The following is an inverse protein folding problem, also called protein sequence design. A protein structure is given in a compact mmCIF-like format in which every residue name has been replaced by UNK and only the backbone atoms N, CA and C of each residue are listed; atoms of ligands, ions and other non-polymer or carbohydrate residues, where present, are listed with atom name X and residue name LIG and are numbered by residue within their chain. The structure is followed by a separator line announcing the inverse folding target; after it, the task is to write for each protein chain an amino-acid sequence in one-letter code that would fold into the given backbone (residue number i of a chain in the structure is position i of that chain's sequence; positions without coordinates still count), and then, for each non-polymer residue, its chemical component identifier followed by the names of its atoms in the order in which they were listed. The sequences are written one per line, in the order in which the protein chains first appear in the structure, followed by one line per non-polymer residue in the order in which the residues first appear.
data_IF_436209584661
#
_entry.id   IF_436209584661
#
_cell.length_a   1.000
_cell.length_b   1.000
_cell.length_c   1.000
_cell.angle_alpha   90.00
_cell.angle_beta   90.00
_cell.angle_gamma   90.00
#
_symmetry.space_group_name_H-M   'P 1'
#
loop_
_entity.id
_entity.type
_entity.pdbx_description
1 polymer ?
#
# COMPACT_ATOMS: atom_id res chain seq x y z
N UNK A 1 19.59 -4.29 -27.19
CA UNK A 1 18.22 -4.90 -27.00
C UNK A 1 17.52 -4.48 -29.13
N UNK A 2 17.64 -5.40 -29.65
CA UNK A 2 16.75 -4.88 -31.33
C UNK A 2 15.58 -4.57 -31.32
N UNK A 3 15.27 -3.25 -31.66
CA UNK A 3 13.61 -3.04 -31.18
C UNK A 3 13.02 -3.72 -32.22
N UNK A 4 13.43 -4.25 -33.44
CA UNK A 4 12.94 -4.93 -34.10
C UNK A 4 12.60 -6.63 -34.42
N UNK A 5 13.29 -7.22 -33.07
CA UNK A 5 12.61 -7.88 -32.92
C UNK A 5 11.59 -8.22 -31.67
N UNK A 6 11.51 -6.85 -31.00
CA UNK A 6 10.20 -6.48 -30.27
C UNK A 6 8.82 -6.92 -31.32
N UNK A 7 8.94 -5.90 -32.21
CA UNK A 7 8.17 -5.73 -33.26
C UNK A 7 7.99 -6.81 -33.92
N UNK A 8 8.29 -7.92 -33.82
CA UNK A 8 8.16 -8.74 -34.96
C UNK A 8 7.73 -10.00 -34.09
N UNK A 9 8.12 -9.64 -33.08
CA UNK A 9 7.42 -10.74 -31.84
C UNK A 9 6.14 -10.84 -31.55
N UNK A 10 5.74 -9.85 -31.69
CA UNK A 10 4.00 -8.74 -31.15
C UNK A 10 3.10 -9.16 -33.11
N UNK A 11 4.12 -8.77 -33.47
CA UNK A 11 2.97 -8.72 -34.97
C UNK A 11 2.77 -10.00 -35.61
N UNK A 12 3.73 -11.27 -34.84
CA UNK A 12 3.43 -12.90 -35.11
C UNK A 12 2.40 -13.03 -34.16
N UNK A 13 2.11 -12.38 -33.08
CA UNK A 13 1.31 -12.95 -32.38
C UNK A 13 -0.62 -12.54 -32.78
N UNK A 14 -0.68 -11.51 -34.01
CA UNK A 14 -1.62 -10.84 -34.37
C UNK A 14 -2.31 -11.94 -35.44
N UNK A 15 -1.81 -12.74 -35.86
CA UNK A 15 -2.18 -13.09 -37.25
C UNK A 15 -3.14 -14.60 -37.34
N UNK A 16 -3.84 -14.63 -35.78
CA UNK A 16 -4.65 -15.82 -36.07
C UNK A 16 -6.22 -15.48 -36.63
N UNK A 17 -7.46 -15.89 -36.84
CA UNK A 17 -8.38 -15.75 -36.44
C UNK A 17 -9.03 -15.93 -35.51
N UNK A 18 -9.30 -14.83 -34.52
CA UNK A 18 -9.88 -14.85 -33.37
C UNK A 18 -10.92 -15.40 -33.39
N UNK A 19 -11.59 -16.49 -32.98
CA UNK A 19 -12.83 -17.27 -32.42
C UNK A 19 -13.07 -16.55 -31.46
N UNK A 20 -13.50 -15.22 -31.30
CA UNK A 20 -14.15 -14.42 -29.65
C UNK A 20 -15.08 -15.48 -29.07
N UNK A 21 -14.11 -16.14 -28.03
CA UNK A 21 -15.41 -16.72 -27.19
C UNK A 21 -15.51 -15.79 -25.92
N UNK A 22 -17.24 -15.84 -25.42
CA UNK A 22 -17.29 -14.71 -24.74
C UNK A 22 -16.71 -14.36 -23.91
N UNK A 23 -16.64 -12.37 -24.02
CA UNK A 23 -15.54 -11.98 -23.12
C UNK A 23 -16.60 -11.48 -21.30
N UNK A 24 -16.35 -11.96 -20.58
CA UNK A 24 -16.90 -11.94 -19.49
C UNK A 24 -16.31 -11.10 -18.12
N UNK A 25 -17.28 -10.13 -18.53
CA UNK A 25 -17.06 -9.27 -17.31
C UNK A 25 -17.77 -9.13 -15.94
N UNK A 26 -17.23 -9.39 -15.03
CA UNK A 26 -17.70 -9.77 -13.61
C UNK A 26 -17.62 -7.90 -13.39
N UNK A 27 -18.97 -7.73 -12.34
CA UNK A 27 -18.53 -6.42 -11.58
C UNK A 27 -18.65 -6.76 -9.90
N UNK A 28 -17.68 -6.41 -9.17
CA UNK A 28 -17.25 -6.45 -7.96
C UNK A 28 -17.05 -5.55 -7.20
N UNK A 29 -16.98 -5.58 -5.44
CA UNK A 29 -16.60 -4.09 -5.43
C UNK A 29 -16.56 -4.66 -3.33
N UNK A 30 -16.19 -3.89 -2.41
CA UNK A 30 -16.03 -3.64 -1.50
C UNK A 30 -16.76 -2.53 -1.01
N UNK A 31 -17.77 -2.37 0.01
CA UNK A 31 -18.02 -1.03 1.15
C UNK A 31 -17.34 -1.51 2.22
N UNK A 32 -16.51 -0.49 2.92
CA UNK A 32 -16.15 -0.86 3.98
C UNK A 32 -16.12 0.62 4.99
N UNK A 33 -16.79 0.46 6.13
CA UNK A 33 -17.11 1.98 6.85
C UNK A 33 -16.85 1.65 8.18
N UNK A 34 -16.75 2.55 9.27
CA UNK A 34 -16.97 2.84 10.36
C UNK A 34 -17.03 4.28 11.06
N UNK A 35 -16.99 3.88 12.85
CA UNK A 35 -17.32 5.07 13.27
C UNK A 35 -15.72 4.92 14.29
N UNK A 36 -15.04 5.83 14.14
CA UNK A 36 -13.46 5.68 14.71
C UNK A 36 -13.71 6.51 15.81
N UNK A 37 -13.07 6.48 17.46
CA UNK A 37 -13.09 6.81 18.69
C UNK A 37 -11.45 7.34 18.23
N UNK A 38 -11.01 8.64 17.99
CA UNK A 38 -8.93 8.90 17.26
C UNK A 38 -8.65 9.82 18.65
N UNK A 39 -8.11 9.42 19.66
CA UNK A 39 -7.29 9.86 20.53
C UNK A 39 -5.79 10.15 20.56
N UNK A 40 -5.62 11.66 20.31
CA UNK A 40 -4.19 12.10 19.96
C UNK A 40 -3.90 12.16 21.58
N UNK A 41 -2.84 11.68 22.15
CA UNK A 41 -2.30 11.54 23.40
C UNK A 41 -1.17 12.61 22.95
N UNK A 42 -0.92 13.35 24.23
CA UNK A 42 0.25 14.72 23.86
C UNK A 42 1.64 14.20 23.78
N UNK A 43 2.71 14.87 22.76
CA UNK A 43 3.95 14.53 22.66
C UNK A 43 4.45 15.49 23.45
N UNK A 44 5.99 14.97 23.80
CA UNK A 44 6.61 15.99 24.91
C UNK A 44 7.04 17.51 24.32
N UNK A 45 6.15 17.81 23.23
CA UNK A 45 6.54 19.29 22.46
C UNK A 45 5.82 20.41 23.43
N UNK A 46 4.93 20.29 24.54
CA UNK A 46 4.24 21.33 24.57
C UNK A 46 3.16 22.12 24.29
N UNK A 47 1.76 21.50 24.20
CA UNK A 47 0.20 22.59 23.80
C UNK A 47 -0.07 21.69 22.46
N UNK A 48 -0.41 20.19 22.40
CA UNK A 48 -1.35 19.70 21.80
C UNK A 48 -2.35 19.13 22.88
N UNK A 49 -3.60 19.91 22.50
CA UNK A 49 -4.94 19.64 23.55
C UNK A 49 -5.19 17.88 23.34
N UNK A 50 -5.46 17.21 24.10
CA UNK A 50 -6.04 16.11 24.37
C UNK A 50 -7.48 16.07 23.61
N UNK A 51 -7.57 16.08 22.13
CA UNK A 51 -8.51 15.94 21.33
C UNK A 51 -8.96 14.95 21.13
N UNK A 52 -9.75 14.09 21.67
CA UNK A 52 -10.67 12.97 21.01
C UNK A 52 -11.51 13.17 19.53
N UNK A 53 -11.64 12.60 18.82
CA UNK A 53 -12.26 13.17 16.93
C UNK A 53 -12.66 11.53 17.36
N UNK A 54 -14.21 11.77 17.08
CA UNK A 54 -15.32 10.96 16.50
C UNK A 54 -15.29 11.24 15.75
N UNK A 55 -15.08 10.30 14.15
CA UNK A 55 -15.59 10.33 12.94
C UNK A 55 -16.32 9.27 12.32
N UNK A 56 -16.77 9.33 10.89
CA UNK A 56 -17.40 8.60 10.52
C UNK A 56 -15.99 8.24 9.38
N UNK A 57 -15.81 7.11 9.24
CA UNK A 57 -14.54 6.61 8.19
C UNK A 57 -15.34 5.32 7.12
N UNK A 58 -14.28 5.73 6.00
CA UNK A 58 -14.04 4.85 4.91
C UNK A 58 -13.09 4.16 4.62
N UNK A 59 -12.57 2.79 4.72
CA UNK A 59 -11.70 1.98 4.44
C UNK A 59 -10.96 0.99 3.59
N UNK A 60 -11.58 2.25 2.42
CA UNK A 60 -10.74 1.89 1.07
C UNK A 60 -12.09 1.03 0.40
N UNK A 61 -13.11 2.03 0.88
CA UNK A 61 -14.26 1.10 -0.20
C UNK A 61 -14.07 1.41 -1.93
N UNK A 62 -14.34 0.22 -2.83
CA UNK A 62 -14.40 0.61 -4.16
C UNK A 62 -15.19 -0.32 -4.88
N UNK A 63 -15.43 0.45 -6.51
CA UNK A 63 -16.68 -0.82 -7.36
C UNK A 63 -15.14 -0.99 -8.00
N UNK A 64 -14.99 -2.32 -9.00
CA UNK A 64 -14.38 -2.53 -9.50
C UNK A 64 -15.14 -3.69 -10.48
N UNK A 65 -14.00 -3.50 -12.16
CA UNK A 65 -14.80 -4.39 -12.95
C UNK A 65 -13.49 -4.95 -13.58
N UNK A 66 -13.40 -6.39 -13.89
CA UNK A 66 -12.86 -7.48 -14.47
C UNK A 66 -13.34 -8.40 -15.60
N UNK A 67 -12.16 -8.77 -16.59
CA UNK A 67 -12.61 -9.49 -17.59
C UNK A 67 -11.16 -10.32 -17.73
N UNK A 68 -11.99 -11.36 -19.15
CA UNK A 68 -10.94 -11.83 -19.02
C UNK A 68 -11.44 -12.35 -20.92
N UNK A 69 -10.72 -12.87 -21.91
CA UNK A 69 -11.00 -13.30 -23.20
C UNK A 69 -9.99 -14.20 -23.18
N UNK A 70 -10.73 -15.57 -23.86
CA UNK A 70 -9.38 -16.13 -24.10
C UNK A 70 -8.99 -16.16 -25.98
N UNK A 71 -7.60 -15.95 -26.22
CA UNK A 71 -7.31 -15.72 -27.62
C UNK A 71 -6.50 -16.70 -28.15
N UNK A 72 -6.24 -17.94 -27.48
CA UNK A 72 -6.21 -18.82 -27.99
C UNK A 72 -4.76 -19.60 -27.91
N UNK A 73 -4.72 -20.78 -28.18
CA UNK A 73 -3.20 -21.05 -27.72
C UNK A 73 -2.67 -21.26 -26.30
N UNK A 74 -4.37 -21.34 -25.14
CA UNK A 74 -3.50 -21.42 -24.00
C UNK A 74 -3.28 -19.90 -23.32
N UNK A 75 -3.99 -18.78 -24.08
CA UNK A 75 -3.30 -17.36 -23.53
C UNK A 75 -4.75 -16.51 -23.68
N UNK A 76 -4.98 -15.57 -22.74
CA UNK A 76 -6.40 -14.91 -22.34
C UNK A 76 -5.81 -13.28 -22.27
N UNK A 77 -6.29 -12.58 -23.25
CA UNK A 77 -6.02 -11.42 -22.59
C UNK A 77 -7.13 -11.19 -21.50
N UNK A 78 -6.67 -10.48 -20.39
CA UNK A 78 -6.84 -9.66 -19.03
C UNK A 78 -7.41 -8.56 -18.65
N UNK A 79 -8.15 -7.56 -18.17
CA UNK A 79 -8.07 -6.54 -17.58
C UNK A 79 -9.01 -6.31 -16.50
N UNK A 80 -8.74 -5.32 -15.68
CA UNK A 80 -9.23 -4.94 -14.51
C UNK A 80 -8.96 -3.48 -14.33
N UNK A 81 -10.43 -2.73 -13.74
CA UNK A 81 -10.21 -1.82 -13.14
C UNK A 81 -11.11 -1.37 -11.99
N UNK A 82 -10.42 -0.73 -11.00
CA UNK A 82 -11.00 -0.51 -9.61
C UNK A 82 -10.92 0.70 -9.54
N UNK A 83 -12.05 1.47 -8.86
CA UNK A 83 -12.35 2.80 -8.51
C UNK A 83 -12.51 3.31 -7.03
N UNK A 84 -11.88 3.59 -6.22
CA UNK A 84 -12.94 4.22 -5.26
C UNK A 84 -13.35 4.84 -5.23
N UNK A 85 -14.39 4.34 -3.81
CA UNK A 85 -15.05 5.01 -3.52
C UNK A 85 -15.52 6.00 -2.20
N UNK A 86 -15.40 7.43 -1.78
CA UNK A 86 -15.61 7.93 -0.73
C UNK A 86 -17.22 7.58 0.09
N UNK A 87 -17.29 6.55 1.28
CA UNK A 87 -18.62 7.19 2.05
C UNK A 87 -18.63 7.91 2.66
N UNK A 88 -16.91 8.23 3.36
CA UNK A 88 -17.62 9.51 4.98
C UNK A 88 -17.36 10.70 3.96
N UNK A 89 -17.41 10.85 2.63
CA UNK A 89 -17.03 12.46 2.23
C UNK A 89 -16.30 13.06 2.97
N UNK A 90 -14.88 12.28 3.67
CA UNK A 90 -13.63 12.76 4.20
C UNK A 90 -12.76 13.57 2.84
N UNK A 91 -11.67 14.17 3.02
CA UNK A 91 -10.95 14.66 2.38
C UNK A 91 -10.27 14.46 0.81
N UNK A 92 -10.50 13.45 0.77
CA UNK A 92 -10.18 13.20 -0.92
C UNK A 92 -11.16 13.91 -1.56
N UNK A 93 -10.17 15.09 -1.94
CA UNK A 93 -10.58 15.71 -3.12
C UNK A 93 -12.13 15.42 -4.30
N UNK A 94 -12.72 16.00 -3.31
CA UNK A 94 -14.44 15.78 -3.36
C UNK A 94 -14.90 17.27 -3.80
N UNK A 95 -15.36 17.10 -4.76
CA UNK A 95 -15.70 18.47 -5.36
C UNK A 95 -16.14 19.81 -4.12
N UNK A 96 -14.88 20.35 -4.96
CA UNK A 96 -15.02 21.95 -4.14
C UNK A 96 -15.54 22.97 -5.52
N UNK A 97 -17.09 22.74 -5.76
CA UNK A 97 -17.82 23.44 -6.68
C UNK A 97 -17.89 24.75 -5.66
N UNK A 98 -17.28 26.04 -5.79
CA UNK A 98 -17.54 27.24 -5.48
C UNK A 98 -17.50 27.09 -3.85
N UNK A 99 -15.96 26.67 -3.21
CA UNK A 99 -16.09 26.83 -1.47
C UNK A 99 -16.91 25.58 -1.01
N UNK A 100 -17.87 24.73 -1.63
CA UNK A 100 -18.54 23.87 -1.46
C UNK A 100 -17.81 22.35 -1.17
N UNK A 101 -17.57 21.80 -0.45
CA UNK A 101 -17.03 20.31 -0.32
C UNK A 101 -18.39 19.51 -0.40
N UNK A 102 -18.82 19.04 -1.37
CA UNK A 102 -19.42 17.74 -1.69
C UNK A 102 -18.90 17.12 -3.32
N UNK A 103 -18.75 15.44 -2.68
CA UNK A 103 -18.70 15.03 -4.23
C UNK A 103 -17.07 14.64 -4.51
N UNK A 104 -16.51 13.65 -5.11
CA UNK A 104 -15.05 13.65 -5.83
C UNK A 104 -15.47 14.01 -7.07
N UNK A 105 -14.42 15.32 -7.44
CA UNK A 105 -13.71 16.04 -8.14
C UNK A 105 -13.05 15.37 -9.33
N UNK A 106 -12.81 13.90 -8.82
CA UNK A 106 -12.30 13.26 -10.05
C UNK A 106 -12.44 12.43 -9.58
N UNK A 107 -13.32 11.47 -10.40
CA UNK A 107 -13.62 10.20 -10.34
C UNK A 107 -12.23 8.77 -10.41
N UNK A 108 -11.20 9.76 -11.04
CA UNK A 108 -10.01 9.18 -11.11
C UNK A 108 -8.37 9.45 -10.49
N UNK A 109 -8.88 9.99 -9.39
CA UNK A 109 -7.94 10.87 -8.33
C UNK A 109 -7.42 9.09 -7.16
N UNK A 110 -8.01 8.21 -7.04
CA UNK A 110 -8.53 6.88 -5.98
C UNK A 110 -8.19 5.70 -6.87
N UNK A 111 -7.48 5.63 -7.76
CA UNK A 111 -7.32 4.30 -8.80
C UNK A 111 -6.84 3.43 -8.04
N UNK A 112 -7.69 2.42 -7.57
CA UNK A 112 -6.68 0.85 -7.37
C UNK A 112 -6.20 0.03 -8.24
N UNK A 113 -5.83 -1.44 -8.46
CA UNK A 113 -5.49 -1.60 -9.22
C UNK A 113 -6.34 -2.27 -10.65
N UNK A 114 -5.32 -1.22 -11.58
CA UNK A 114 -5.91 -1.00 -13.05
C UNK A 114 -5.53 -0.98 -14.00
N UNK A 115 -5.31 -2.01 -14.86
CA UNK A 115 -4.39 -2.74 -15.43
C UNK A 115 -5.20 -3.32 -16.94
N UNK A 116 -4.14 -3.79 -18.45
CA UNK A 116 -4.75 -4.71 -19.43
C UNK A 116 -2.96 -5.84 -18.99
N UNK A 117 -3.23 -6.85 -19.57
CA UNK A 117 -1.87 -7.53 -19.79
C UNK A 117 -2.62 -9.44 -20.61
N UNK A 118 -2.39 -10.21 -20.60
CA UNK A 118 -2.18 -11.53 -21.18
C UNK A 118 -1.80 -12.28 -19.81
N UNK A 119 -2.44 -13.55 -20.13
CA UNK A 119 -1.78 -14.83 -19.09
C UNK A 119 -2.03 -15.87 -19.55
N UNK A 120 -1.15 -16.61 -18.84
CA UNK A 120 -1.18 -18.39 -19.60
C UNK A 120 -1.06 -18.80 -18.35
N UNK A 121 -1.18 -19.97 -18.18
CA UNK A 121 -1.03 -21.53 -17.39
C UNK A 121 0.18 -21.70 -17.56
N UNK A 122 0.82 -21.69 -18.63
CA UNK A 122 2.24 -22.02 -18.69
C UNK A 122 3.50 -21.19 -18.47
N UNK A 123 2.68 -19.47 -19.00
CA UNK A 123 3.83 -19.02 -19.47
C UNK A 123 3.44 -18.02 -17.80
N UNK A 124 2.95 -17.73 -17.39
CA UNK A 124 2.80 -16.71 -16.19
C UNK A 124 1.88 -15.22 -16.78
N UNK A 125 2.09 -14.41 -16.28
CA UNK A 125 0.72 -13.50 -16.96
C UNK A 125 1.68 -11.90 -16.53
N UNK A 126 2.15 -10.83 -17.72
CA UNK A 126 2.38 -10.00 -17.65
C UNK A 126 1.25 -8.90 -18.01
N UNK A 127 1.31 -7.73 -17.09
CA UNK A 127 0.10 -7.16 -16.96
C UNK A 127 0.83 -5.51 -17.04
N UNK A 128 0.54 -4.24 -17.93
CA UNK A 128 0.67 -2.60 -17.58
C UNK A 128 -0.61 -1.82 -17.14
N UNK A 129 -0.18 -1.08 -16.01
CA UNK A 129 -1.04 -0.21 -15.69
C UNK A 129 -0.85 0.21 -14.17
N UNK A 130 -1.66 -0.02 -13.64
CA UNK A 130 -1.72 0.64 -11.98
C UNK A 130 -1.85 -0.94 -11.27
N UNK A 131 -0.94 -1.03 -10.73
CA UNK A 131 -0.74 -2.44 -9.93
C UNK A 131 0.20 -2.35 -8.80
N UNK A 132 -0.25 -3.18 -7.37
CA UNK A 132 0.46 -3.51 -6.28
C UNK A 132 1.87 -3.35 -6.78
N UNK A 133 2.71 -3.58 -6.34
CA UNK A 133 4.20 -3.83 -6.21
C UNK A 133 4.02 -5.42 -5.82
N UNK A 134 5.38 -6.29 -6.21
CA UNK A 134 5.66 -7.69 -5.62
C UNK A 134 6.00 -7.27 -4.27
N UNK A 135 6.79 -5.90 -3.84
CA UNK A 135 7.25 -6.26 -2.61
C UNK A 135 5.69 -5.97 -1.37
N UNK A 136 4.90 -5.60 -1.50
CA UNK A 136 3.88 -5.12 -1.19
C UNK A 136 2.86 -6.21 -1.41
N UNK A 137 2.69 -6.99 -2.55
CA UNK A 137 1.60 -8.40 -2.47
C UNK A 137 2.31 -9.61 -1.68
N UNK A 138 3.69 -9.27 -1.26
CA UNK A 138 4.50 -10.36 -0.86
C UNK A 138 4.11 -10.83 0.97
N UNK A 139 3.86 -9.47 1.29
CA UNK A 139 3.40 -10.07 2.83
C UNK A 139 1.90 -9.67 3.21
N UNK A 140 1.06 -8.97 2.52
CA UNK A 140 -0.20 -8.30 2.38
C UNK A 140 -0.88 -9.66 3.03
N UNK A 141 -1.32 -10.62 3.19
CA UNK A 141 -1.71 -12.40 3.80
C UNK A 141 -1.48 -11.91 4.48
N UNK A 142 -0.71 -11.22 5.26
CA UNK A 142 -0.13 -11.72 7.02
C UNK A 142 -0.66 -10.78 8.00
N UNK A 143 -1.20 -9.49 7.51
CA UNK A 143 -1.86 -8.64 7.68
C UNK A 143 -3.12 -8.82 8.10
N UNK A 144 -3.68 -9.06 9.34
CA UNK A 144 -5.23 -9.44 9.72
C UNK A 144 -6.06 -7.77 9.84
N UNK A 145 -5.52 -6.82 9.83
CA UNK A 145 -6.25 -5.28 9.93
C UNK A 145 -6.24 -4.59 8.67
N UNK A 146 -5.35 -5.46 7.52
CA UNK A 146 -5.60 -4.68 6.08
C UNK A 146 -6.84 -3.90 5.93
N UNK A 147 -6.54 -2.65 5.01
CA UNK A 147 -7.53 -1.79 4.72
C UNK A 147 -8.17 -0.89 6.55
N UNK A 148 -7.87 -0.76 7.43
CA UNK A 148 -8.71 -0.60 8.71
C UNK A 148 -7.17 0.45 9.40
N UNK A 149 -7.77 1.15 10.46
CA UNK A 149 -6.77 1.95 11.33
C UNK A 149 -5.80 1.00 11.69
N UNK A 150 -5.63 -0.32 11.99
CA UNK A 150 -4.81 -1.23 12.58
C UNK A 150 -3.78 -1.78 11.56
N UNK A 151 -3.96 -1.11 9.79
CA UNK A 151 -3.19 -1.93 8.94
C UNK A 151 -1.53 -1.51 9.27
N UNK A 152 -0.95 -2.48 9.17
CA UNK A 152 0.52 -3.03 9.51
C UNK A 152 1.65 -1.45 8.73
N UNK A 153 0.70 -0.68 7.56
CA UNK A 153 1.50 0.11 6.78
C UNK A 153 1.28 1.53 7.76
N UNK A 154 0.78 1.36 8.72
CA UNK A 154 1.33 2.69 9.73
C UNK A 154 2.69 2.85 10.09
N UNK A 155 3.24 1.50 10.04
CA UNK A 155 4.59 1.03 10.54
C UNK A 155 5.39 0.85 9.74
N UNK A 156 5.10 -0.16 9.10
CA UNK A 156 5.59 -1.20 7.77
C UNK A 156 5.95 -0.37 6.54
N UNK A 157 7.24 -0.31 5.79
CA UNK A 157 7.12 0.31 4.70
C UNK A 157 7.32 1.94 5.07
N UNK A 158 6.81 2.32 6.01
CA UNK A 158 6.92 3.71 6.27
C UNK A 158 8.20 4.41 6.85
N UNK A 159 8.22 5.68 6.85
CA UNK A 159 9.47 6.18 7.62
C UNK A 159 8.76 7.35 8.00
N UNK A 160 9.53 7.77 9.36
CA UNK A 160 8.98 9.06 10.42
C UNK A 160 9.87 9.35 10.54
N UNK A 161 10.65 10.16 9.47
CA UNK A 161 11.89 11.88 9.43
C UNK A 161 10.82 12.69 10.23
N UNK A 162 11.28 13.91 11.04
CA UNK A 162 10.73 15.38 11.22
C UNK A 162 10.31 16.09 10.59
N UNK A 163 9.35 16.45 10.39
CA UNK A 163 8.91 17.33 9.21
C UNK A 163 7.76 16.91 8.72
N UNK A 164 7.78 15.11 8.34
CA UNK A 164 6.54 14.23 7.61
C UNK A 164 5.86 13.79 8.19
N UNK A 165 4.45 13.81 7.61
CA UNK A 165 3.48 12.79 7.66
C UNK A 165 4.03 11.07 7.50
N UNK A 166 3.59 10.15 8.02
CA UNK A 166 4.28 9.29 7.97
C UNK A 166 3.85 8.61 6.54
N UNK A 167 4.91 8.75 5.76
CA UNK A 167 4.83 8.52 4.39
C UNK A 167 5.32 6.99 4.11
N UNK A 168 4.33 6.23 3.37
CA UNK A 168 5.06 5.18 2.73
C UNK A 168 5.79 5.25 1.71
N UNK A 169 6.87 4.83 2.07
CA UNK A 169 7.99 4.18 0.76
C UNK A 169 8.10 3.56 -0.11
N UNK A 170 7.50 2.44 0.84
CA UNK A 170 7.57 0.49 0.15
C UNK A 170 5.86 0.10 0.46
N UNK A 171 5.58 -0.65 -0.09
CA UNK A 171 3.96 -1.35 -0.41
C UNK A 171 3.08 -0.61 -1.10
N UNK A 172 3.91 -0.12 -1.91
CA UNK A 172 3.12 1.12 -3.18
C UNK A 172 2.16 0.15 -3.90
N UNK A 173 1.38 0.96 -4.73
CA UNK A 173 0.40 1.28 -5.76
C UNK A 173 1.10 1.83 -6.54
N UNK A 174 2.04 2.00 -7.85
CA UNK A 174 2.44 2.53 -8.72
C UNK A 174 1.56 2.77 -10.01
N UNK A 175 1.52 3.98 -10.51
CA UNK A 175 1.04 3.67 -11.57
C UNK A 175 2.01 3.59 -13.00
N UNK A 176 2.00 3.59 -14.34
CA UNK A 176 3.08 3.17 -15.35
C UNK A 176 3.92 2.13 -15.03
N UNK A 177 3.29 1.04 -14.29
CA UNK A 177 4.15 -0.11 -14.33
C UNK A 177 4.27 -0.83 -14.90
N UNK A 178 4.81 -2.36 -15.51
CA UNK A 178 5.20 -3.17 -16.15
C UNK A 178 5.06 -4.43 -15.48
N UNK A 179 4.27 -5.13 -14.74
CA UNK A 179 4.38 -6.51 -13.92
C UNK A 179 4.32 -7.81 -14.46
N UNK A 180 5.25 -8.43 -14.06
CA UNK A 180 5.03 -10.09 -14.39
C UNK A 180 4.97 -11.02 -13.00
N UNK A 181 4.13 -12.16 -13.31
CA UNK A 181 3.52 -12.77 -12.00
C UNK A 181 4.26 -14.43 -12.86
N UNK A 182 5.17 -15.23 -12.44
CA UNK A 182 4.99 -16.35 -13.23
C UNK A 182 3.61 -17.51 -12.52
N UNK A 183 4.02 -18.91 -13.37
CA UNK A 183 2.53 -19.67 -13.19
C UNK A 183 3.29 -19.80 -11.45
N UNK A 184 2.04 -21.07 -10.90
CA UNK A 184 2.33 -21.30 -10.06
C UNK A 184 3.47 -22.80 -10.29
N UNK A 185 4.51 -22.89 -9.96
CA UNK A 185 5.31 -23.32 -9.76
C UNK A 185 5.93 -24.42 -8.59
N UNK A 186 4.36 -25.34 -7.97
CA UNK A 186 4.40 -26.11 -7.33
C UNK A 186 4.47 -25.66 -5.15
N UNK A 187 3.54 -24.24 -5.81
CA UNK A 187 3.39 -23.45 -4.67
C UNK A 187 4.23 -22.33 -4.40
N UNK A 188 5.25 -22.42 -5.48
CA UNK A 188 5.97 -20.85 -5.77
C UNK A 188 5.69 -20.30 -7.00
N UNK A 189 4.96 -18.85 -6.49
CA UNK A 189 4.56 -18.00 -7.20
C UNK A 189 6.36 -16.62 -7.33
N UNK A 190 6.56 -16.55 -8.44
CA UNK A 190 7.98 -15.46 -8.75
C UNK A 190 7.12 -14.33 -9.26
N UNK A 191 7.49 -12.90 -8.72
CA UNK A 191 6.91 -11.62 -9.48
C UNK A 191 7.98 -11.19 -9.70
N UNK A 192 7.54 -10.20 -10.30
CA UNK A 192 8.68 -8.95 -10.52
C UNK A 192 7.67 -7.57 -11.21
N UNK A 193 8.29 -6.13 -11.43
CA UNK A 193 7.56 -5.50 -11.72
C UNK A 193 8.83 -4.04 -11.73
N UNK A 194 8.84 -3.46 -12.74
CA UNK A 194 9.07 -2.04 -13.51
C UNK A 194 7.91 -0.78 -13.54
N UNK A 195 8.75 -0.21 -12.21
CA UNK A 195 7.79 0.96 -12.97
C UNK A 195 8.36 2.28 -13.59
N UNK A 196 8.15 2.45 -14.80
CA UNK A 196 8.52 3.72 -15.64
C UNK A 196 8.01 5.47 -14.95
N UNK A 197 9.52 5.75 -14.75
CA UNK A 197 9.57 7.59 -14.33
C UNK A 197 8.80 8.34 -15.08
N UNK A 198 8.02 9.13 -15.04
CA UNK A 198 7.59 10.27 -15.61
C UNK A 198 7.27 11.70 -14.67
N UNK A 199 6.94 12.98 -15.64
CA UNK A 199 6.97 14.27 -14.87
C UNK A 199 5.54 14.19 -13.32
N UNK A 200 4.95 13.34 -13.71
CA UNK A 200 3.94 13.00 -12.83
C UNK A 200 3.97 12.11 -11.34
N UNK A 201 4.76 11.08 -11.87
CA UNK A 201 4.69 10.11 -10.70
C UNK A 201 5.62 10.46 -9.74
N UNK A 202 4.68 10.44 -8.59
CA UNK A 202 5.11 11.05 -7.12
C UNK A 202 6.26 9.97 -6.23
N UNK A 203 6.61 8.75 -6.58
CA UNK A 203 7.36 8.03 -6.67
C UNK A 203 8.57 7.48 -6.60
N UNK A 204 9.06 8.11 -8.01
CA UNK A 204 9.98 8.71 -8.76
C UNK A 204 10.47 9.89 -8.73
N UNK A 205 9.82 10.93 -7.83
CA UNK A 205 10.23 12.27 -7.28
C UNK A 205 10.17 13.18 -8.66
N UNK A 206 9.48 13.12 -9.55
CA UNK A 206 9.09 14.39 -10.44
C UNK A 206 7.89 15.36 -10.07
N UNK A 207 7.85 16.57 -9.44
CA UNK A 207 6.97 16.81 -9.58
C UNK A 207 7.25 18.16 -10.56
N UNK A 208 6.53 18.32 -11.16
CA UNK A 208 6.08 19.68 -11.99
C UNK A 208 7.47 20.75 -12.88
N UNK A 209 7.24 20.67 -13.86
CA UNK A 209 7.45 21.68 -15.28
C UNK A 209 8.40 22.46 -14.41
N UNK A 210 9.22 23.11 -14.52
CA UNK A 210 10.24 23.68 -14.49
C UNK A 210 11.59 23.39 -15.03
N UNK A 211 12.05 22.66 -16.22
CA UNK A 211 12.91 23.06 -17.10
C UNK A 211 14.58 21.92 -16.58
N UNK A 212 13.86 20.75 -16.28
CA UNK A 212 15.34 19.56 -16.55
C UNK A 212 14.77 18.35 -16.71
N UNK A 213 14.54 18.68 -17.74
CA UNK A 213 13.93 17.38 -19.25
C UNK A 213 15.50 16.48 -18.95
N UNK A 214 14.80 15.42 -18.46
CA UNK A 214 15.89 14.25 -19.00
C UNK A 214 15.79 13.01 -17.84
N UNK A 215 15.60 13.26 -16.34
CA UNK A 215 15.89 12.48 -15.53
C UNK A 215 14.78 12.17 -14.88
N UNK A 216 14.16 11.55 -15.54
CA UNK A 216 12.96 10.50 -14.77
C UNK A 216 13.08 9.35 -13.76
N UNK A 217 12.86 9.37 -12.39
CA UNK A 217 13.84 8.16 -12.15
C UNK A 217 12.77 7.11 -12.37
N UNK A 218 13.18 5.90 -11.68
CA UNK A 218 12.35 4.61 -11.81
C UNK A 218 12.72 3.70 -10.70
N UNK A 219 12.05 2.84 -10.99
CA UNK A 219 11.60 1.72 -10.02
C UNK A 219 11.55 0.49 -10.44
N UNK A 220 11.92 -0.53 -9.38
CA UNK A 220 11.87 -2.03 -9.19
C UNK A 220 11.73 -2.70 -8.25
N UNK A 221 10.74 -3.64 -8.45
CA UNK A 221 10.53 -4.62 -7.27
C UNK A 221 10.07 -5.74 -7.97
N UNK A 222 10.85 -7.23 -7.01
CA UNK A 222 10.35 -8.46 -7.05
C UNK A 222 10.14 -9.10 -5.71
N UNK A 223 9.23 -10.42 -6.07
CA UNK A 223 8.95 -11.38 -4.83
C UNK A 223 8.95 -12.58 -5.04
N UNK A 224 9.19 -13.37 -3.81
CA UNK A 224 8.70 -14.90 -4.26
C UNK A 224 8.10 -15.23 -3.42
N UNK A 225 7.21 -15.53 -3.81
CA UNK A 225 5.93 -16.35 -2.15
C UNK A 225 5.95 -17.84 -2.80
N UNK A 226 6.23 -18.48 -1.64
CA UNK A 226 6.12 -19.96 -1.60
C UNK A 226 4.74 -20.63 -0.13
N UNK A 227 3.96 -21.25 -0.99
CA UNK A 227 3.30 -21.88 -0.20
C UNK A 227 3.55 -23.48 -0.20
N UNK A 228 3.27 -23.72 1.30
CA UNK A 228 4.28 -25.39 1.64
C UNK A 228 3.27 -25.80 2.40
N UNK A 229 2.14 -26.31 1.71
CA UNK A 229 0.90 -26.81 2.96
C UNK A 229 -0.08 -25.44 3.91
N UNK A 230 0.56 -25.95 5.31
CA UNK A 230 0.21 -24.82 6.22
C UNK A 230 1.06 -23.54 6.17
N UNK A 231 1.92 -23.78 5.74
CA UNK A 231 3.50 -22.52 5.74
C UNK A 231 2.98 -22.04 4.32
N UNK A 232 3.26 -20.49 4.70
CA UNK A 232 3.44 -19.14 3.51
C UNK A 232 5.16 -19.22 3.73
N UNK A 233 6.17 -18.89 2.97
CA UNK A 233 7.12 -18.09 2.79
C UNK A 233 7.59 -17.03 1.92
N UNK A 234 7.99 -15.76 2.24
CA UNK A 234 8.07 -14.95 1.71
C UNK A 234 9.60 -14.51 1.70
N UNK A 235 9.87 -13.29 0.16
CA UNK A 235 10.82 -12.38 0.12
C UNK A 235 10.86 -11.65 -0.90
N UNK A 236 10.62 -10.20 -0.51
CA UNK A 236 10.85 -9.26 -1.22
C UNK A 236 12.10 -8.34 -0.95
N UNK A 237 12.01 -7.36 -2.86
CA UNK A 237 13.45 -6.40 -2.27
C UNK A 237 12.04 -5.42 -3.57
N UNK A 238 12.76 -4.18 -3.35
CA UNK A 238 12.20 -2.84 -3.97
C UNK A 238 13.27 -1.57 -3.89
N UNK A 239 13.43 -1.06 -5.02
CA UNK A 239 14.67 -0.05 -5.22
C UNK A 239 13.88 0.77 -6.28
N UNK A 240 13.80 2.01 -5.32
CA UNK A 240 13.35 3.42 -6.02
C UNK A 240 15.02 3.96 -6.62
N UNK A 241 14.76 4.66 -7.73
CA UNK A 241 16.11 5.98 -8.00
C UNK A 241 15.37 6.86 -8.31
N UNK A 242 15.57 8.04 -7.97
CA UNK A 242 15.23 9.19 -8.17
C UNK A 242 15.80 9.86 -8.88
N UNK A 243 14.89 10.64 -9.74
CA UNK A 243 15.15 11.59 -10.71
C UNK A 243 15.37 12.73 -10.81
N UNK A 244 15.80 13.65 -11.47
CA UNK A 244 15.99 15.37 -11.44
C UNK A 244 14.65 16.24 -11.02
N UNK A 245 14.24 16.96 -10.33
CA UNK A 245 13.22 17.80 -9.60
C UNK A 245 12.44 16.41 -9.01
N UNK A 246 13.18 15.87 -7.54
CA UNK A 246 12.71 15.07 -6.47
C UNK A 246 12.06 16.31 -5.50
N UNK A 247 10.92 17.01 -6.09
CA UNK A 247 10.35 17.62 -4.83
C UNK A 247 9.49 16.88 -4.10
N UNK A 248 9.75 16.83 -2.81
CA UNK A 248 9.53 16.41 -1.72
C UNK A 248 7.78 16.38 -1.42
N UNK A 249 6.83 15.65 -1.77
CA UNK A 249 5.74 15.37 -1.17
C UNK A 249 5.70 14.76 0.19
N UNK A 250 7.57 14.22 0.36
CA UNK A 250 7.71 13.75 0.91
C UNK A 250 8.60 14.62 2.00
N UNK A 251 8.19 15.39 2.30
CA UNK A 251 9.23 16.51 3.41
C UNK A 251 10.62 16.23 2.95
N UNK A 252 11.41 15.54 2.64
CA UNK A 252 12.70 15.07 2.06
C UNK A 252 12.53 14.92 0.95
N UNK A 253 12.89 16.05 0.37
CA UNK A 253 13.42 16.27 -1.67
C UNK A 253 14.64 15.10 -1.37
N UNK A 254 14.36 13.89 -2.23
CA UNK A 254 15.87 13.23 -2.44
C UNK A 254 16.22 13.77 -3.89
N UNK A 255 17.64 13.91 -3.59
CA UNK A 255 18.56 14.96 -4.89
C UNK A 255 18.30 13.44 -5.96
N UNK A 256 18.13 14.44 -7.38
CA UNK A 256 18.83 13.92 -8.69
C UNK A 256 19.71 12.39 -8.25
N UNK A 257 19.79 11.00 -8.63
CA UNK A 257 20.97 10.24 -8.75
C UNK A 257 21.01 9.75 -7.32
N UNK A 258 19.85 10.23 -6.28
CA UNK A 258 19.44 9.15 -5.20
C UNK A 258 19.02 8.03 -5.07
N UNK A 259 18.44 6.82 -4.63
CA UNK A 259 17.63 6.00 -4.04
C UNK A 259 17.23 5.95 -3.03
N UNK A 260 16.26 4.97 -2.85
CA UNK A 260 15.85 4.23 -1.01
C UNK A 260 15.79 2.87 -2.18
N UNK A 261 15.72 1.45 -0.97
CA UNK A 261 15.47 0.38 -0.87
C UNK A 261 15.28 -0.36 0.21
N UNK A 262 14.64 -1.35 0.47
CA UNK A 262 14.16 -2.14 0.98
C UNK A 262 13.76 -3.71 0.66
N UNK A 263 14.26 -4.71 1.81
CA UNK A 263 13.88 -5.86 1.18
C UNK A 263 12.98 -6.53 2.78
N UNK A 264 12.48 -7.53 2.32
CA UNK A 264 11.21 -8.24 3.58
C UNK A 264 11.67 -9.55 3.57
N UNK A 265 11.52 -10.66 4.46
CA UNK A 265 11.02 -11.76 4.65
C UNK A 265 9.77 -11.62 5.80
N UNK A 266 9.69 -13.22 5.18
CA UNK A 266 7.89 -12.79 5.96
C UNK A 266 7.91 -14.62 6.08
N UNK A 267 7.08 -15.31 6.91
CA UNK A 267 6.73 -16.34 7.34
C UNK A 267 5.51 -16.25 7.93
N UNK A 268 4.19 -17.46 7.46
CA UNK A 268 3.36 -17.63 7.95
C UNK A 268 3.21 -19.13 8.47
N UNK A 269 2.57 -19.45 9.57
CA UNK A 269 1.78 -21.18 10.02
C UNK A 269 0.84 -20.84 10.55
N UNK A 270 -0.13 -21.88 9.40
CA UNK A 270 -1.39 -21.86 9.89
C UNK A 270 -1.33 -23.85 10.59
N UNK A 271 -1.98 -23.58 11.97
CA UNK A 271 -2.53 -24.74 12.50
C UNK A 271 -3.88 -24.65 12.97
N UNK A 272 -4.79 -25.75 12.71
CA UNK A 272 -5.94 -25.76 12.84
C UNK A 272 -6.79 -24.10 12.69
N UNK A 273 -6.83 -23.67 13.03
CA UNK A 273 -7.79 -22.16 13.27
C UNK A 273 -7.41 -20.91 13.98
N UNK A 274 -5.73 -21.25 14.01
CA UNK A 274 -4.58 -20.12 14.28
C UNK A 274 -3.74 -20.10 12.99
N UNK A 275 -3.84 -18.96 13.09
CA UNK A 275 -2.61 -18.35 11.67
C UNK A 275 -2.05 -17.66 12.51
N UNK A 276 -0.58 -17.97 12.59
CA UNK A 276 0.83 -16.81 12.99
C UNK A 276 1.20 -16.06 12.34
N UNK A 277 2.33 -15.14 11.83
CA UNK A 277 2.37 -14.27 11.04
C UNK A 277 4.08 -13.82 11.79
N UNK A 278 4.89 -13.91 11.16
CA UNK A 278 6.22 -13.02 11.40
C UNK A 278 6.99 -12.33 9.74
N UNK A 279 7.22 -11.05 10.10
CA UNK A 279 8.22 -10.40 9.08
C UNK A 279 9.08 -9.45 9.69
N UNK A 280 10.65 -9.57 9.13
CA UNK A 280 10.98 -8.62 9.07
C UNK A 280 11.41 -7.90 7.90
N UNK A 281 11.69 -6.47 8.32
CA UNK A 281 11.72 -5.39 7.16
C UNK A 281 13.12 -4.51 7.24
N UNK A 282 14.28 -4.81 6.06
CA UNK A 282 15.35 -3.71 6.48
C UNK A 282 15.14 -3.00 5.03
N UNK A 283 15.27 -1.10 5.24
CA UNK A 283 15.27 -0.37 4.03
C UNK A 283 16.65 0.50 4.55
N UNK A 284 16.83 1.01 3.08
CA UNK A 284 18.19 1.98 3.30
C UNK A 284 17.55 2.84 2.09
N UNK A 285 18.70 4.23 2.31
CA UNK A 285 18.80 5.38 1.23
C UNK A 285 20.25 5.72 1.48
N UNK A 286 20.26 6.53 0.50
CA UNK A 286 21.40 7.90 0.49
C UNK A 286 21.37 9.01 0.57
N UNK A 287 20.14 9.51 0.69
CA UNK A 287 19.64 11.12 1.58
C UNK A 287 20.52 11.87 2.41
N UNK A 288 21.12 11.27 3.29
CA UNK A 288 22.44 11.81 4.19
C UNK A 288 23.68 12.31 3.41
N UNK A 289 24.26 13.11 4.31
CA UNK A 289 25.42 13.83 3.70
C UNK A 289 26.32 13.12 3.25
N UNK A 290 26.89 13.37 2.12
CA UNK A 290 27.75 12.18 0.87
C UNK A 290 27.34 10.79 0.87
N UNK A 291 25.75 10.67 0.74
CA UNK A 291 25.58 9.28 0.05
C UNK A 291 25.28 8.28 1.79
N UNK A 292 25.52 9.51 2.79
CA UNK A 292 25.06 8.39 4.19
C UNK A 292 23.58 8.05 4.41
N UNK A 293 23.02 6.67 4.65
CA UNK A 293 21.97 6.36 5.35
C UNK A 293 21.42 7.23 6.02
N UNK A 294 20.05 8.05 6.04
CA UNK A 294 19.20 8.99 6.58
C UNK A 294 17.85 8.56 7.37
N UNK A 295 17.24 7.65 6.64
CA UNK A 295 15.74 7.31 7.22
C UNK A 295 15.71 5.78 6.84
N UNK A 296 16.97 5.12 6.59
CA UNK A 296 16.90 3.70 6.16
C UNK A 296 16.47 3.07 7.54
N UNK A 297 15.57 2.36 8.05
CA UNK A 297 15.92 1.35 9.46
C UNK A 297 15.35 0.24 9.27
N UNK A 298 14.91 -0.46 10.31
CA UNK A 298 14.60 -2.00 10.50
C UNK A 298 13.30 -2.17 10.98
N UNK A 299 12.37 -2.95 10.66
CA UNK A 299 11.02 -3.20 11.03
C UNK A 299 10.74 -4.35 11.30
N UNK A 300 9.86 -5.08 12.23
CA UNK A 300 9.97 -6.10 12.90
C UNK A 300 8.40 -6.24 12.78
N UNK A 301 7.25 -7.22 12.15
CA UNK A 301 5.99 -7.28 12.13
C UNK A 301 6.05 -8.82 12.62
N UNK A 302 4.47 -8.80 13.85
CA UNK A 302 3.86 -10.02 14.42
C UNK A 302 2.64 -10.27 14.46
N UNK A 303 1.76 -10.93 14.19
CA UNK A 303 0.35 -11.51 13.89
C UNK A 303 -0.26 -12.71 14.28
N UNK A 304 -1.28 -12.99 15.02
CA UNK A 304 -2.12 -14.00 15.18
C UNK A 304 -3.01 -13.50 15.13
N UNK A 305 -4.04 -14.88 14.17
CA UNK A 305 -5.88 -14.50 13.93
C UNK A 305 -6.13 -15.93 14.33
N UNK A 306 -6.81 -15.86 15.16
CA UNK A 306 -7.72 -17.23 15.61
C UNK A 306 -9.05 -17.19 15.03
N UNK A 307 -9.58 -18.06 14.44
CA UNK A 307 -11.00 -18.35 13.74
C UNK A 307 -11.76 -19.43 14.81
N UNK A 308 -12.76 -18.57 15.27
CA UNK A 308 -14.25 -19.65 16.19
C UNK A 308 -15.56 -19.82 15.56
N UNK A 309 -15.44 -20.11 14.41
CA UNK A 309 -16.90 -20.48 14.00
C UNK A 309 -17.05 -19.15 13.46
N UNK A 310 -18.26 -18.60 13.63
CA UNK A 310 -18.43 -17.06 12.89
C UNK A 310 -17.47 -15.46 13.28
N UNK A 311 -16.86 -16.07 14.15
CA UNK A 311 -15.67 -15.08 15.03
C UNK A 311 -14.55 -14.98 14.67
N UNK A 312 -13.84 -13.92 14.15
CA UNK A 312 -12.69 -13.61 13.75
C UNK A 312 -11.55 -12.94 15.33
N UNK A 313 -10.76 -13.61 15.64
CA UNK A 313 -9.88 -12.36 17.03
C UNK A 313 -8.36 -12.40 16.39
N UNK A 314 -7.53 -11.57 16.30
CA UNK A 314 -6.70 -11.01 15.79
C UNK A 314 -5.77 -10.05 16.90
N UNK A 315 -4.89 -9.91 16.88
CA UNK A 315 -4.05 -9.46 17.50
C UNK A 315 -2.92 -9.23 16.61
N UNK A 316 -1.97 -8.06 16.05
CA UNK A 316 -0.96 -7.43 15.71
C UNK A 316 0.36 -6.48 16.74
N UNK A 317 1.78 -6.54 16.31
CA UNK A 317 2.64 -5.64 16.65
C UNK A 317 3.66 -5.27 15.92
N UNK A 318 3.76 -4.14 15.44
CA UNK A 318 4.68 -3.51 14.43
C UNK A 318 5.55 -3.03 15.30
N UNK A 319 6.88 -2.76 15.07
CA UNK A 319 8.48 -1.96 15.62
C UNK A 319 8.89 -1.68 14.85
N UNK A 320 9.24 -0.51 14.96
CA UNK A 320 10.24 0.26 14.01
C UNK A 320 11.45 0.65 14.73
N UNK A 321 12.40 0.21 14.48
CA UNK A 321 13.89 0.66 14.82
C UNK A 321 14.12 2.42 14.74
N UNK A 322 14.65 3.03 14.95
CA UNK A 322 15.50 4.05 14.88
C UNK A 322 16.31 4.32 13.51
N UNK A 323 15.48 5.59 12.86
CA UNK A 323 16.63 5.47 11.57
C UNK A 323 18.41 6.18 11.69
N UNK A 324 19.17 6.87 11.24
CA UNK A 324 20.09 7.55 11.57
C UNK A 324 20.03 8.66 12.58
N UNK A 325 18.62 8.97 13.03
CA UNK A 325 18.60 10.22 13.97
C UNK A 325 17.85 9.33 15.03
N UNK A 326 18.83 9.54 16.46
CA UNK A 326 18.23 8.86 17.93
C UNK A 326 17.07 9.07 18.02
N UNK A 327 16.35 7.93 18.55
CA UNK A 327 14.79 8.23 18.93
C UNK A 327 13.59 8.47 17.83
N UNK A 328 13.91 7.88 16.79
CA UNK A 328 12.81 7.70 15.82
C UNK A 328 12.26 6.45 14.98
N UNK A 329 12.44 6.05 16.10
CA UNK A 329 11.55 4.41 16.00
C UNK A 329 9.78 4.88 16.68
N UNK A 330 9.13 3.63 16.26
CA UNK A 330 7.90 3.49 16.90
C UNK A 330 7.47 2.22 17.31
N UNK A 331 5.97 2.06 18.29
CA UNK A 331 5.60 0.57 18.19
C UNK A 331 4.05 0.82 18.12
N UNK A 332 3.88 -0.37 17.19
CA UNK A 332 2.38 -0.68 17.06
C UNK A 332 1.48 -1.63 17.61
N UNK A 333 0.03 -1.38 18.42
CA UNK A 333 -0.26 -2.67 18.74
C UNK A 333 -1.95 -2.68 18.02
N UNK A 334 -2.05 -3.67 17.70
CA UNK A 334 -3.37 -3.27 17.36
C UNK A 334 -4.46 -4.98 18.29
N UNK A 335 -5.28 -5.00 18.85
CA UNK A 335 -6.29 -5.81 19.03
C UNK A 335 -7.79 -6.10 18.18
N UNK A 336 -8.13 -7.09 18.03
CA UNK A 336 -9.44 -6.64 16.95
C UNK A 336 -10.29 -7.81 16.70
N UNK A 337 -11.43 -8.18 16.59
CA UNK A 337 -12.28 -9.53 15.82
C UNK A 337 -12.88 -8.77 14.96
N UNK A 338 -13.83 -9.69 13.83
CA UNK A 338 -14.57 -9.89 13.22
C UNK A 338 -16.07 -10.30 13.59
N UNK A 339 -16.97 -10.14 13.86
CA UNK A 339 -17.95 -11.18 13.56
C UNK A 339 -18.94 -11.13 12.17
N UNK A 340 -18.45 -12.63 11.35
CA UNK A 340 -19.10 -13.01 9.67
C UNK A 340 -20.46 -13.25 10.06
N UNK A 341 -21.27 -12.02 9.05
CA UNK A 341 -22.62 -12.79 8.98
C UNK A 341 -22.71 -13.49 7.80
N UNK A 342 -22.38 -13.75 7.45
CA UNK A 342 -22.17 -14.33 5.87
C UNK A 342 -20.43 -14.28 5.11
N UNK A 343 -20.09 -15.19 4.19
CA UNK A 343 -18.88 -15.19 3.12
C UNK A 343 -18.88 -13.83 3.08
N UNK A 344 -19.60 -12.46 2.95
CA UNK A 344 -19.71 -11.64 2.10
C UNK A 344 -19.47 -10.08 3.04
N UNK A 345 -20.20 -10.81 4.17
CA UNK A 345 -20.59 -9.21 5.08
C UNK A 345 -20.17 -9.93 6.59
N UNK A 346 -19.37 -8.45 6.99
CA UNK A 346 -18.52 -9.17 9.08
C UNK A 346 -18.36 -7.24 8.99
N UNK A 347 -19.07 -7.50 10.72
CA UNK A 347 -18.84 -6.34 11.51
C UNK A 347 -17.58 -6.46 12.30
N UNK A 348 -16.41 -5.39 12.51
CA UNK A 348 -15.74 -5.79 12.41
C UNK A 348 -15.51 -4.65 14.09
N UNK A 349 -14.86 -4.90 15.04
CA UNK A 349 -14.28 -3.83 16.23
C UNK A 349 -12.90 -3.85 16.76
N UNK A 350 -11.97 -3.02 16.48
CA UNK A 350 -10.28 -3.42 16.81
C UNK A 350 -10.09 -1.81 17.66
N UNK A 351 -9.15 -2.44 18.37
CA UNK A 351 -8.26 -1.04 19.24
C UNK A 351 -7.01 -1.44 19.04
N UNK A 352 -6.60 0.36 18.37
CA UNK A 352 -5.04 0.59 17.98
C UNK A 352 -4.48 1.34 18.58
N UNK A 353 -3.23 0.91 18.75
CA UNK A 353 -1.92 2.31 19.00
C UNK A 353 -0.96 2.57 18.70
N UNK A 354 -0.37 3.72 18.25
CA UNK A 354 0.79 3.78 17.74
C UNK A 354 1.71 4.72 18.91
N UNK A 355 2.92 4.55 19.27
CA UNK A 355 4.02 4.84 20.52
C UNK A 355 4.92 5.26 19.40
N UNK A 356 5.32 5.96 19.25
CA UNK A 356 6.52 6.92 18.58
C UNK A 356 7.34 7.08 19.74
N UNK A 357 8.26 7.00 19.17
CA UNK A 357 9.83 7.82 20.10
C UNK A 357 9.91 9.27 20.13
N UNK A 358 10.34 9.66 20.80
CA UNK A 358 10.62 11.51 20.69
C UNK A 358 10.98 12.52 19.69
N UNK A 359 11.47 11.98 18.79
CA UNK A 359 12.01 12.51 17.60
C UNK A 359 10.78 11.86 16.29
N UNK A 360 10.15 10.70 16.30
CA UNK A 360 9.25 10.09 15.58
C UNK A 360 7.78 10.82 15.29
N UNK A 361 7.41 10.50 14.27
CA UNK A 361 6.01 11.18 13.66
C UNK A 361 5.23 10.02 12.85
N UNK A 362 5.35 8.22 13.20
CA UNK A 362 4.55 7.60 12.71
C UNK A 362 2.57 7.91 13.12
N UNK A 363 2.07 7.44 11.85
CA UNK A 363 0.84 7.76 12.19
C UNK A 363 0.05 6.39 11.63
N UNK A 364 -1.23 6.26 11.90
CA UNK A 364 -2.30 5.08 11.46
C UNK A 364 -1.91 5.20 9.49
N UNK A 365 -2.12 4.24 8.87
CA UNK A 365 -2.47 3.81 7.81
C UNK A 365 -3.59 4.00 7.21
N UNK A 366 -4.12 5.08 7.24
CA UNK A 366 -5.17 5.51 6.58
C UNK A 366 -5.10 5.63 5.16
N UNK A 367 -5.61 5.18 4.53
CA UNK A 367 -5.49 5.20 3.11
C UNK A 367 -7.02 6.71 2.21
N UNK A 368 -7.82 6.33 3.03
CA UNK A 368 -9.06 7.21 2.53
C UNK A 368 -9.40 8.76 2.71
N UNK A 369 -8.88 8.59 4.68
CA UNK A 369 -8.87 9.65 5.25
C UNK A 369 -7.71 10.43 5.83
N UNK A 370 -7.38 10.94 5.51
CA UNK A 370 -5.71 11.73 6.62
C UNK A 370 -6.84 11.54 7.65
N UNK A 371 -6.17 10.69 8.72
CA UNK A 371 -6.28 11.13 10.19
C UNK A 371 -6.26 12.90 10.30
N UNK A 372 -7.05 13.75 10.30
CA UNK A 372 -7.21 14.82 10.33
C UNK A 372 -6.76 15.12 11.42
N UNK A 373 -5.06 15.32 11.19
CA UNK A 373 -4.12 15.59 12.15
C UNK A 373 -4.51 16.86 13.13
N UNK A 374 -4.68 17.02 14.13
CA UNK A 374 -4.82 18.25 14.56
C UNK A 374 -3.58 19.10 14.32
N UNK A 375 -3.99 20.09 13.13
CA UNK A 375 -3.09 20.82 12.20
C UNK A 375 -3.52 21.91 13.49
N UNK A 376 -2.38 22.21 14.41
CA UNK A 376 -2.15 23.39 14.98
C UNK A 376 -2.97 24.90 14.26
N UNK A 377 -3.76 25.07 14.05
CA UNK A 377 -4.75 26.05 13.62
C UNK A 377 -3.50 27.06 13.01
N UNK A 378 -3.15 26.72 11.27
CA UNK A 378 -2.44 27.98 10.92
C UNK A 378 -0.72 26.89 10.32
N UNK A 379 -0.48 25.95 10.67
CA UNK A 379 0.71 25.43 10.32
C UNK A 379 0.64 24.22 9.71
N UNK A 380 1.35 23.97 8.82
CA UNK A 380 1.00 22.47 7.61
C UNK A 380 2.23 21.77 8.32
N UNK A 381 2.35 21.96 9.52
CA UNK A 381 2.78 20.31 10.72
C UNK A 381 2.20 19.37 10.57
N UNK A 382 2.48 18.08 10.03
CA UNK A 382 2.33 16.96 10.39
C UNK A 382 2.64 16.65 11.35
N UNK A 383 1.97 16.07 12.85
CA UNK A 383 2.38 15.57 14.00
C UNK A 383 2.66 16.24 14.65
N UNK A 384 2.69 15.71 16.19
CA UNK A 384 3.65 16.14 17.13
C UNK A 384 4.62 15.31 17.20
N UNK A 385 5.95 15.29 17.27
CA UNK A 385 6.93 14.04 17.84
C UNK A 385 6.84 13.71 18.91
N UNK A 386 7.05 12.56 19.11
CA UNK A 386 6.82 12.03 20.27
C UNK A 386 5.42 11.31 20.61
N UNK A 387 3.94 11.51 19.70
CA UNK A 387 3.07 12.07 20.31
C UNK A 387 2.81 10.46 20.29
N UNK A 388 2.14 9.55 21.37
CA UNK A 388 1.09 8.87 21.43
C UNK A 388 -0.54 8.79 21.07
N UNK A 389 -0.99 7.51 19.82
CA UNK A 389 -2.26 8.22 19.03
C UNK A 389 -3.15 6.65 19.35
N UNK A 390 -4.05 6.70 19.54
CA UNK A 390 -5.12 5.44 19.87
C UNK A 390 -6.26 5.90 19.34
N UNK A 391 -6.51 4.74 18.64
CA UNK A 391 -8.13 4.82 18.28
C UNK A 391 -9.13 3.25 18.66
N UNK A 392 -9.97 3.75 18.40
CA UNK A 392 -11.33 2.17 18.70
C UNK A 392 -11.94 2.69 17.43
N UNK A 393 -11.89 1.43 16.91
CA UNK A 393 -12.85 1.66 15.19
C UNK A 393 -14.04 0.19 15.29
N UNK A 394 -15.46 0.96 14.93
CA UNK A 394 -16.31 -0.59 14.92
C UNK A 394 -16.63 0.15 13.38
N UNK A 395 -16.85 -1.06 12.67
CA UNK A 395 -17.58 -1.03 11.18
C UNK A 395 -17.81 -2.05 11.10
N UNK A 396 -18.79 -1.70 9.73
CA UNK A 396 -19.01 -3.20 9.09
C UNK A 396 -18.86 -3.15 7.54
N UNK A 397 -17.98 -4.27 6.87
CA UNK A 397 -17.59 -4.60 5.27
C UNK A 397 -18.27 -5.50 4.51
N UNK A 398 -18.61 -4.88 3.23
CA UNK A 398 -19.54 -6.00 2.42
C UNK A 398 -19.10 -6.40 1.16
N UNK A 399 -18.60 -7.22 0.72
CA UNK A 399 -17.95 -7.20 -0.80
C UNK A 399 -18.92 -7.81 -1.50
N UNK A 400 -19.25 -7.89 -2.90
CA UNK A 400 -20.40 -8.01 -3.75
C UNK A 400 -19.52 -8.27 -4.88
#
# INVERSE_FOLDING_TARGET
MNKKLIALAIASAVSMPVLADTSNVNIYGTLDVGVDDVSNATGTAGNVGTNNVGRFADYGSFLGLKGSENIGNGVSAIWQIEQGISLSGGNNSAFNVNGRTGFAQNPYNNQRNSFVGLSSTSAGTVMGGIHDTPYKMATASMDPFADTLGDYNGIVGASAAAGMSASNYFDLRPTNAVAYMSPDLNGLTLAGAYVFGDATNTYTGTTNGTGAANSSGDAYSIAAMYNLGPAYLTAAYEKHNFGAGGNGSLGYAPLAGQSNDAWKLGASYSVMDLTLSLMYENSNDNFGAGGANALGHHTWYGSAKYKMGAYDVALAYANAGSDAQSNTGADQYTIGGDYNFSKTTQAFLLYTRIANDSNAYYNFADTTAPVAEPTLAGSNVAGVPGATISAVSLGIKHSF
#
